data_IF_572901778293
#
_entry.id   IF_572901778293
#
_cell.length_a   1.000
_cell.length_b   1.000
_cell.length_c   1.000
_cell.angle_alpha   90.00
_cell.angle_beta   90.00
_cell.angle_gamma   90.00
#
_symmetry.space_group_name_H-M   'P 1'
#
loop_
_entity.id
_entity.type
_entity.pdbx_description
1 polymer ?
#
# COMPACT_ATOMS: atom_id res chain seq x y z
N UNK A 1 9.15 -31.68 -5.59
CA UNK A 1 10.14 -31.12 -7.02
C UNK A 1 8.92 -29.93 -7.14
N UNK A 2 9.21 -28.94 -6.64
CA UNK A 2 8.49 -27.29 -7.68
C UNK A 2 8.20 -27.81 -9.21
N UNK A 3 7.00 -27.58 -9.92
CA UNK A 3 6.56 -27.79 -10.94
C UNK A 3 7.13 -26.18 -11.52
N UNK A 4 8.00 -26.35 -12.32
CA UNK A 4 8.37 -25.14 -13.16
C UNK A 4 7.55 -24.60 -14.31
N UNK A 5 6.53 -23.72 -13.96
CA UNK A 5 5.28 -23.56 -14.83
C UNK A 5 6.52 -22.81 -16.42
N UNK A 6 6.25 -23.64 -17.37
CA UNK A 6 6.96 -23.05 -18.39
C UNK A 6 6.52 -22.11 -19.07
N UNK A 7 7.65 -20.96 -18.81
CA UNK A 7 7.23 -19.35 -19.36
C UNK A 7 6.88 -19.50 -20.69
N UNK A 8 5.96 -18.46 -20.40
CA UNK A 8 4.81 -18.59 -21.96
C UNK A 8 5.89 -17.41 -22.71
N UNK A 9 5.91 -17.94 -24.02
CA UNK A 9 6.62 -17.25 -24.93
C UNK A 9 6.28 -15.79 -25.30
N UNK A 10 7.08 -14.74 -25.46
CA UNK A 10 6.27 -13.40 -26.01
C UNK A 10 5.56 -13.61 -27.57
N UNK A 11 4.60 -12.97 -27.18
CA UNK A 11 3.59 -12.51 -28.32
C UNK A 11 4.29 -11.72 -28.97
N UNK A 12 3.70 -11.68 -30.38
CA UNK A 12 4.04 -11.22 -31.43
C UNK A 12 3.84 -9.55 -31.21
N UNK A 13 2.83 -8.96 -30.72
CA UNK A 13 2.34 -7.95 -29.80
C UNK A 13 3.51 -7.48 -28.89
N UNK A 14 3.70 -8.19 -27.68
CA UNK A 14 4.79 -7.89 -26.89
C UNK A 14 6.34 -7.48 -27.51
N UNK A 15 6.77 -8.26 -28.36
CA UNK A 15 7.94 -8.01 -29.56
C UNK A 15 7.50 -6.50 -30.25
N UNK A 16 6.61 -6.02 -30.92
CA UNK A 16 6.46 -4.58 -31.17
C UNK A 16 6.74 -3.51 -30.39
N UNK A 17 5.82 -3.70 -28.97
CA UNK A 17 5.83 -2.69 -28.12
C UNK A 17 7.27 -2.67 -27.50
N UNK A 18 7.88 -3.68 -27.34
CA UNK A 18 9.44 -3.48 -26.69
C UNK A 18 10.39 -2.47 -27.84
N UNK A 19 10.03 -2.57 -29.21
CA UNK A 19 10.82 -1.95 -29.87
C UNK A 19 10.10 -0.86 -30.29
N UNK A 20 8.86 -0.18 -30.02
CA UNK A 20 8.39 1.45 -30.14
C UNK A 20 9.11 1.90 -28.34
N UNK A 21 8.79 1.28 -27.12
CA UNK A 21 9.32 1.86 -26.12
C UNK A 21 11.09 2.04 -26.39
N UNK A 22 11.40 0.89 -26.80
CA UNK A 22 13.25 1.34 -27.42
C UNK A 22 13.64 2.29 -28.13
N UNK A 23 12.86 2.60 -28.97
CA UNK A 23 12.67 4.16 -30.20
C UNK A 23 12.84 5.22 -29.42
N UNK A 24 11.82 5.44 -28.21
CA UNK A 24 11.53 6.52 -27.38
C UNK A 24 12.47 6.39 -26.47
N UNK A 25 13.72 5.33 -26.74
CA UNK A 25 14.83 5.58 -25.56
C UNK A 25 14.10 4.93 -24.03
N UNK A 26 13.33 4.34 -23.53
CA UNK A 26 13.25 3.22 -23.05
C UNK A 26 13.73 2.28 -22.84
N UNK A 27 14.47 1.60 -21.69
CA UNK A 27 14.39 -0.27 -21.49
C UNK A 27 13.10 -0.52 -21.09
N UNK A 28 12.73 -1.68 -21.08
CA UNK A 28 11.49 -2.32 -20.46
C UNK A 28 12.13 -3.63 -20.03
N UNK A 29 11.78 -3.66 -18.71
CA UNK A 29 12.23 -4.91 -17.94
C UNK A 29 11.40 -5.50 -17.82
N UNK A 30 11.01 -6.78 -18.41
CA UNK A 30 10.10 -7.76 -18.21
C UNK A 30 10.36 -8.79 -17.18
N UNK A 31 9.84 -7.94 -15.53
CA UNK A 31 9.53 -9.17 -14.64
C UNK A 31 8.46 -10.10 -14.65
N UNK A 32 9.09 -11.23 -14.68
CA UNK A 32 7.79 -12.57 -15.00
C UNK A 32 6.67 -12.10 -14.12
N UNK A 33 5.84 -13.39 -13.78
CA UNK A 33 4.45 -13.91 -13.35
C UNK A 33 4.34 -12.77 -12.13
N UNK A 34 3.84 -11.80 -11.58
CA UNK A 34 4.12 -10.77 -10.37
C UNK A 34 3.39 -11.74 -9.14
N UNK A 35 4.22 -12.79 -9.32
CA UNK A 35 3.39 -13.58 -8.31
C UNK A 35 4.26 -14.74 -7.12
N UNK A 36 3.61 -14.36 -5.86
CA UNK A 36 4.69 -14.64 -4.78
C UNK A 36 4.45 -16.42 -4.59
N UNK A 37 5.31 -17.11 -5.14
CA UNK A 37 5.38 -18.64 -5.27
C UNK A 37 4.90 -19.69 -4.09
N UNK A 38 5.04 -18.87 -3.01
CA UNK A 38 4.73 -19.55 -1.84
C UNK A 38 3.43 -19.50 -1.80
N UNK A 39 2.40 -18.34 -2.21
CA UNK A 39 0.88 -18.18 -1.43
C UNK A 39 0.17 -18.48 -2.52
N UNK A 40 0.40 -18.87 -4.06
CA UNK A 40 0.09 -18.45 -4.47
C UNK A 40 -1.18 -17.29 -5.28
N UNK A 41 -0.49 -16.21 -4.86
CA UNK A 41 -1.10 -14.94 -5.14
C UNK A 41 -0.35 -14.26 -5.77
N UNK A 42 -1.20 -13.26 -6.22
CA UNK A 42 -0.05 -12.11 -7.36
C UNK A 42 0.32 -10.80 -5.86
N UNK A 43 1.38 -10.61 -6.65
CA UNK A 43 2.19 -9.46 -5.38
C UNK A 43 1.37 -8.08 -5.16
N UNK A 44 1.10 -8.05 -6.51
CA UNK A 44 -0.47 -6.79 -6.68
C UNK A 44 -1.74 -7.10 -5.93
N UNK A 45 -2.11 -8.11 -4.89
CA UNK A 45 -3.24 -8.75 -4.47
C UNK A 45 -2.48 -8.41 -2.70
N UNK A 46 -3.65 -8.34 -1.94
CA UNK A 46 -2.85 -8.39 -0.43
C UNK A 46 -2.72 -9.82 -0.20
N UNK A 47 -1.40 -9.93 0.09
CA UNK A 47 -0.77 -11.03 0.60
C UNK A 47 -1.70 -11.68 2.05
N UNK A 48 -1.95 -10.46 2.98
CA UNK A 48 -2.03 -10.78 4.35
C UNK A 48 -3.64 -11.06 4.33
N UNK A 49 -4.35 -11.67 5.25
CA UNK A 49 -5.08 -12.01 5.50
C UNK A 49 -5.68 -11.29 7.00
N UNK A 50 -6.70 -10.77 6.77
CA UNK A 50 -7.00 -9.63 8.03
C UNK A 50 -7.59 -10.29 8.97
N UNK A 51 -6.93 -9.97 10.29
CA UNK A 51 -7.28 -10.54 11.86
C UNK A 51 -6.92 -12.01 11.57
N UNK A 52 -6.53 -12.71 10.83
CA UNK A 52 -5.40 -14.18 10.88
C UNK A 52 -4.25 -13.97 10.68
N UNK A 53 -3.88 -13.53 9.66
CA UNK A 53 -2.12 -13.54 9.44
C UNK A 53 -1.64 -12.48 8.99
N UNK A 54 -1.12 -11.80 9.28
CA UNK A 54 0.03 -10.83 8.64
C UNK A 54 1.15 -11.14 7.63
N UNK A 55 1.18 -10.67 6.22
CA UNK A 55 2.47 -11.44 5.36
C UNK A 55 3.24 -10.13 5.16
N UNK A 56 4.72 -10.38 5.32
CA UNK A 56 5.45 -9.22 5.20
C UNK A 56 6.71 -9.29 4.87
N UNK A 57 7.29 -8.64 3.40
CA UNK A 57 8.41 -9.09 3.11
C UNK A 57 9.35 -8.01 3.97
N UNK A 58 10.36 -8.51 4.52
CA UNK A 58 10.77 -10.26 4.24
C UNK A 58 10.63 -11.45 5.47
N UNK A 59 9.76 -10.36 6.29
CA UNK A 59 9.93 -11.25 7.56
C UNK A 59 8.99 -12.41 7.55
N UNK A 60 7.89 -12.58 6.59
CA UNK A 60 7.43 -14.14 6.41
C UNK A 60 6.35 -13.51 6.83
N UNK A 61 5.05 -15.21 7.38
CA UNK A 61 3.86 -15.14 7.48
C UNK A 61 4.18 -14.93 9.57
N UNK A 62 3.44 -14.07 9.90
CA UNK A 62 3.06 -13.86 11.51
C UNK A 62 1.67 -13.88 12.12
N UNK A 63 1.41 -14.79 12.52
CA UNK A 63 -0.07 -15.42 12.86
C UNK A 63 -0.44 -14.63 13.58
N UNK A 64 -1.90 -13.55 13.73
CA UNK A 64 -2.48 -12.95 14.67
C UNK A 64 -2.67 -13.72 15.75
N UNK A 65 -2.15 -13.93 16.80
CA UNK A 65 -2.78 -14.64 18.22
C UNK A 65 -3.87 -13.42 18.87
N UNK A 66 -3.92 -12.40 19.11
CA UNK A 66 -5.00 -11.50 19.60
C UNK A 66 -5.95 -10.95 19.15
N UNK A 67 -7.13 -10.79 18.98
CA UNK A 67 -8.20 -10.24 18.00
C UNK A 67 -8.33 -9.42 18.72
N UNK A 68 -8.45 -7.99 18.03
CA UNK A 68 -8.91 -6.38 18.69
C UNK A 68 -10.51 -6.72 18.42
N UNK A 69 -10.78 -5.95 19.59
CA UNK A 69 -12.45 -6.03 19.47
C UNK A 69 -12.81 -4.27 19.10
N UNK A 70 -12.15 -3.66 19.34
CA UNK A 70 -12.14 -2.02 19.63
C UNK A 70 -11.01 -1.48 19.04
N UNK A 71 -11.45 -0.38 18.24
CA UNK A 71 -10.03 0.75 18.23
C UNK A 71 -10.73 1.81 17.99
N UNK A 72 -10.41 2.85 19.19
CA UNK A 72 -10.61 4.50 19.34
C UNK A 72 -9.24 4.82 18.89
N UNK A 73 -9.87 5.85 18.08
CA UNK A 73 -8.47 6.91 17.29
C UNK A 73 -8.87 8.18 17.80
N UNK A 74 -7.52 8.70 17.95
CA UNK A 74 -7.76 10.52 18.96
C UNK A 74 -6.59 11.31 17.78
N UNK A 75 -6.89 12.38 17.24
CA UNK A 75 -6.37 12.90 16.58
C UNK A 75 -5.92 14.14 17.18
N UNK A 76 -4.43 14.54 17.40
CA UNK A 76 -4.19 15.91 18.18
C UNK A 76 -3.11 16.47 17.03
N UNK A 77 -3.45 17.83 16.61
CA UNK A 77 -2.73 18.55 16.08
C UNK A 77 -2.66 19.77 17.00
N UNK A 78 -0.91 20.25 16.21
CA UNK A 78 -0.88 21.62 16.31
C UNK A 78 -1.01 22.71 15.50
N UNK A 79 -1.93 23.48 15.45
CA UNK A 79 -1.97 24.16 14.00
C UNK A 79 -1.40 25.65 14.80
N UNK A 80 -0.64 25.75 15.65
CA UNK A 80 -0.39 27.33 16.33
C UNK A 80 0.88 27.57 16.10
N UNK A 81 1.57 26.73 16.90
CA UNK A 81 2.97 26.88 16.65
C UNK A 81 4.03 25.95 15.53
N UNK A 82 4.85 26.52 14.92
CA UNK A 82 6.29 26.05 14.25
C UNK A 82 6.57 25.03 15.05
N UNK A 83 6.70 24.12 15.07
CA UNK A 83 7.95 23.33 15.81
C UNK A 83 9.34 23.42 15.40
N UNK A 84 10.10 23.51 15.86
CA UNK A 84 11.74 23.72 15.38
C UNK A 84 11.62 24.45 13.88
N UNK A 85 12.61 24.89 13.80
CA UNK A 85 12.88 25.82 12.64
C UNK A 85 12.74 25.13 11.38
N UNK A 86 11.72 25.02 10.73
CA UNK A 86 11.61 23.87 9.33
C UNK A 86 11.81 24.94 8.46
N UNK A 87 13.19 24.83 7.86
CA UNK A 87 13.72 25.32 6.76
C UNK A 87 13.00 25.48 5.62
N UNK A 88 12.48 23.86 5.29
CA UNK A 88 11.87 23.38 4.26
C UNK A 88 10.80 24.16 3.90
N UNK A 89 10.10 24.23 2.62
CA UNK A 89 9.11 24.78 2.07
C UNK A 89 7.65 23.55 2.58
N UNK A 90 6.22 23.40 2.44
CA UNK A 90 5.59 22.26 2.31
C UNK A 90 5.22 22.40 1.06
N UNK A 91 4.79 21.02 0.57
CA UNK A 91 4.97 20.43 -1.11
C UNK A 91 3.83 21.47 -1.29
N UNK A 92 2.61 22.16 -0.55
CA UNK A 92 1.57 22.93 -1.07
C UNK A 92 2.04 24.49 -0.54
N UNK A 93 2.99 25.06 -0.10
CA UNK A 93 3.00 25.91 0.14
C UNK A 93 1.85 26.68 1.25
N UNK A 94 0.93 25.59 1.44
CA UNK A 94 -0.16 26.51 2.50
C UNK A 94 0.09 26.18 3.84
N UNK A 95 -0.85 27.31 4.81
CA UNK A 95 -0.98 27.35 6.12
C UNK A 95 -0.84 25.91 6.89
N UNK A 96 -0.20 25.62 8.01
CA UNK A 96 -0.15 24.72 8.85
C UNK A 96 -1.57 23.92 8.79
N UNK A 97 -2.62 24.75 9.46
CA UNK A 97 -3.79 24.62 9.67
C UNK A 97 -4.51 24.35 8.64
N UNK A 98 -4.12 24.41 7.31
CA UNK A 98 -4.94 24.06 6.05
C UNK A 98 -4.55 22.05 5.92
N UNK A 99 -3.09 21.76 6.09
CA UNK A 99 -2.51 20.67 6.30
C UNK A 99 -2.90 19.49 7.19
N UNK A 100 -3.82 20.67 8.56
CA UNK A 100 -4.24 20.22 9.80
C UNK A 100 -5.64 19.39 9.31
N UNK A 101 -6.00 19.97 8.69
CA UNK A 101 -7.38 19.67 8.17
C UNK A 101 -7.16 18.53 6.93
N UNK A 102 -6.95 18.78 5.89
CA UNK A 102 -6.15 17.78 5.06
C UNK A 102 -5.89 16.28 5.75
N UNK A 103 -5.23 16.06 6.89
CA UNK A 103 -4.81 15.37 7.53
C UNK A 103 -5.84 14.62 8.28
N UNK A 104 -6.70 15.44 9.29
CA UNK A 104 -8.04 15.07 9.03
C UNK A 104 -9.06 14.13 8.47
N UNK A 105 -9.57 14.97 7.16
CA UNK A 105 -9.93 14.35 6.46
C UNK A 105 -9.53 12.98 5.73
N UNK A 106 -8.46 12.97 5.71
CA UNK A 106 -7.42 11.78 5.21
C UNK A 106 -7.95 10.54 6.66
N UNK A 107 -7.56 10.97 7.41
CA UNK A 107 -7.98 9.64 8.53
C UNK A 107 -9.36 9.47 8.64
N UNK A 108 -10.06 10.16 8.57
CA UNK A 108 -12.08 10.19 8.57
C UNK A 108 -12.03 9.78 7.00
N UNK A 109 -11.56 9.56 5.96
CA UNK A 109 -11.73 8.79 4.94
C UNK A 109 -11.27 6.85 5.05
N UNK A 110 -10.03 7.34 5.56
CA UNK A 110 -9.37 5.94 5.68
C UNK A 110 -10.06 5.10 7.07
N UNK A 111 -10.68 5.66 7.74
CA UNK A 111 -11.45 5.21 8.77
C UNK A 111 -12.48 4.31 8.12
N UNK A 112 -13.68 5.47 7.08
CA UNK A 112 -14.26 4.97 6.87
C UNK A 112 -14.30 3.33 5.72
N UNK A 113 -13.02 3.62 5.17
CA UNK A 113 -12.97 2.87 4.64
C UNK A 113 -12.93 1.50 5.51
N UNK A 114 -11.94 1.33 6.23
CA UNK A 114 -11.31 0.34 7.10
C UNK A 114 -12.54 -0.07 8.18
N UNK A 115 -14.01 0.85 8.43
CA UNK A 115 -15.29 0.34 8.71
C UNK A 115 -15.76 -0.45 7.61
N UNK A 116 -15.64 -0.33 7.09
CA UNK A 116 -15.90 -1.54 5.72
C UNK A 116 -15.45 -3.30 5.31
N UNK A 117 -14.17 -2.44 5.79
CA UNK A 117 -12.86 -4.23 6.05
C UNK A 117 -12.95 -4.56 7.63
N UNK A 118 -13.32 -3.91 8.41
CA UNK A 118 -13.06 -4.50 10.01
C UNK A 118 -14.74 -4.81 10.46
N UNK A 119 -15.42 -5.68 9.51
CA UNK A 119 -17.08 -5.08 10.29
C UNK A 119 -16.78 -6.21 11.58
N UNK A 120 -15.68 -6.77 12.27
CA UNK A 120 -15.68 -7.04 13.70
C UNK A 120 -14.92 -6.00 14.79
N UNK A 121 -14.35 -4.92 14.24
CA UNK A 121 -13.82 -4.31 15.33
C UNK A 121 -14.72 -2.99 15.53
N UNK A 122 -14.89 -2.75 16.58
CA UNK A 122 -15.74 -1.59 16.79
C UNK A 122 -14.77 -0.59 16.88
N UNK A 123 -14.99 0.20 15.76
CA UNK A 123 -14.81 1.83 15.39
C UNK A 123 -15.09 2.91 16.44
N UNK A 124 -14.25 3.48 17.53
CA UNK A 124 -14.81 4.63 18.24
C UNK A 124 -14.12 5.83 17.74
N UNK A 125 -14.98 6.82 17.55
CA UNK A 125 -14.43 7.74 16.50
C UNK A 125 -14.58 8.89 17.82
#
# INVERSE_FOLDING_TARGET
>A
MKKINKQLKNSFLKKKLIQICRFFGYEIIDQNSFEVPSLNKKLGENLSIMGKKSINIPLGEVKITRKVKSLSVYLRTCSKVNLWNQNKKRIFECSKSEYSIRSLFSTLKSLSYAKKSLENVNLEL
#
